data_IF_532052768922
#
_entry.id   IF_532052768922
#
_cell.length_a   1.000
_cell.length_b   1.000
_cell.length_c   1.000
_cell.angle_alpha   90.00
_cell.angle_beta   90.00
_cell.angle_gamma   90.00
#
_symmetry.space_group_name_H-M   'P 1'
#
loop_
_entity.id
_entity.type
_entity.pdbx_description
1 polymer ?
#
# COMPACT_ATOMS: atom_id res chain seq x y z
N UNK A 1 -22.09 14.60 14.93
CA UNK A 1 -21.69 14.57 14.03
C UNK A 1 -20.50 13.63 13.84
N UNK A 2 -20.56 12.54 12.97
CA UNK A 2 -19.72 11.60 13.11
C UNK A 2 -18.46 12.31 12.52
N UNK A 3 -17.55 12.15 12.74
CA UNK A 3 -16.08 12.67 12.34
C UNK A 3 -15.82 12.01 10.91
N UNK A 4 -16.34 13.00 10.15
CA UNK A 4 -15.66 12.85 8.38
C UNK A 4 -14.10 12.97 8.37
N UNK A 5 -14.29 11.36 7.53
CA UNK A 5 -12.30 11.73 7.46
C UNK A 5 -12.45 13.11 6.30
N UNK A 6 -11.27 13.65 6.65
CA UNK A 6 -11.01 14.36 5.56
C UNK A 6 -10.18 14.25 4.00
N UNK A 7 -10.56 14.86 3.25
CA UNK A 7 -10.66 14.28 1.82
C UNK A 7 -9.18 13.70 1.49
N UNK A 8 -8.25 14.25 2.41
CA UNK A 8 -6.85 13.80 2.45
C UNK A 8 -6.63 12.46 2.95
N UNK A 9 -7.84 12.07 4.51
CA UNK A 9 -7.53 11.01 4.57
C UNK A 9 -8.07 9.48 3.70
N UNK A 10 -9.28 10.09 3.12
CA UNK A 10 -10.03 9.78 2.13
C UNK A 10 -8.99 9.03 1.04
N UNK A 11 -7.81 9.93 0.38
CA UNK A 11 -7.29 9.65 -0.77
C UNK A 11 -5.97 8.47 -0.07
N UNK A 12 -5.72 8.93 1.00
CA UNK A 12 -4.64 8.32 1.65
C UNK A 12 -4.68 6.87 2.24
N UNK A 13 -6.05 6.40 2.27
CA UNK A 13 -6.53 5.16 2.13
C UNK A 13 -6.57 4.54 1.06
N UNK A 14 -7.27 5.00 -0.05
CA UNK A 14 -6.76 4.26 -0.97
C UNK A 14 -6.04 4.78 -1.39
N UNK A 15 -4.73 5.31 -1.76
CA UNK A 15 -3.11 5.51 -1.65
C UNK A 15 -2.77 3.84 -1.45
N UNK A 16 -2.90 3.73 0.09
CA UNK A 16 -2.23 2.15 0.75
C UNK A 16 -2.81 0.84 0.55
N UNK A 17 -4.32 1.18 -0.04
CA UNK A 17 -4.77 0.14 -0.55
C UNK A 17 -4.76 -0.28 -2.00
N UNK A 18 -4.49 0.45 -2.41
CA UNK A 18 -3.81 0.12 -4.05
C UNK A 18 -2.20 -0.20 -3.66
N UNK A 19 -1.92 0.35 -2.94
CA UNK A 19 -0.04 -0.31 -2.72
C UNK A 19 -0.05 -1.49 -1.92
N UNK A 20 -1.05 -2.02 -1.25
CA UNK A 20 -1.15 -3.41 -0.44
C UNK A 20 -1.30 -4.23 -1.43
N UNK A 21 -2.08 -3.66 -2.47
CA UNK A 21 -2.92 -4.60 -3.54
C UNK A 21 -1.97 -4.91 -4.34
N UNK A 22 -0.95 -4.19 -4.71
CA UNK A 22 0.07 -4.32 -5.81
C UNK A 22 1.59 -5.15 -4.56
N UNK A 23 1.62 -5.00 -3.48
CA UNK A 23 2.49 -5.77 -2.73
C UNK A 23 1.96 -7.62 -2.53
N UNK A 24 0.89 -7.32 -2.46
CA UNK A 24 0.27 -8.75 -2.27
C UNK A 24 0.62 -9.71 -4.02
N UNK A 25 0.10 -9.07 -5.01
CA UNK A 25 0.33 -9.34 -6.21
C UNK A 25 2.01 -9.78 -6.38
N UNK A 26 2.95 -8.99 -6.29
CA UNK A 26 3.68 -9.39 -6.10
C UNK A 26 4.74 -10.41 -5.31
N UNK A 27 4.05 -10.58 -4.41
CA UNK A 27 4.46 -11.77 -3.37
C UNK A 27 3.28 -13.39 -4.27
N UNK A 28 2.52 -13.01 -4.63
CA UNK A 28 1.74 -14.10 -5.43
C UNK A 28 2.31 -14.65 -6.69
N UNK A 29 2.45 -13.27 -7.56
CA UNK A 29 3.27 -13.79 -8.71
C UNK A 29 5.19 -14.38 -8.37
N UNK A 30 5.44 -14.36 -7.86
CA UNK A 30 7.09 -14.61 -7.45
C UNK A 30 7.03 -15.56 -6.40
N UNK A 31 5.40 -16.43 -5.81
CA UNK A 31 5.32 -17.26 -5.11
C UNK A 31 6.14 -17.44 -4.07
N UNK A 32 6.01 -15.99 -3.48
CA UNK A 32 6.54 -15.84 -1.79
C UNK A 32 5.98 -16.81 -1.03
N UNK A 33 6.71 -17.32 0.08
CA UNK A 33 6.28 -17.57 1.16
C UNK A 33 6.18 -16.46 1.88
N UNK A 34 5.41 -16.30 3.50
CA UNK A 34 5.30 -15.00 4.72
C UNK A 34 6.56 -15.42 4.85
N UNK A 35 7.65 -16.28 5.23
CA UNK A 35 9.18 -15.90 5.69
C UNK A 35 9.92 -14.79 4.34
N UNK A 36 9.83 -15.49 3.24
CA UNK A 36 10.32 -14.87 2.05
C UNK A 36 9.88 -13.82 1.56
N UNK A 37 8.89 -13.51 2.03
CA UNK A 37 7.81 -12.01 1.75
C UNK A 37 8.90 -11.06 2.43
N UNK A 38 8.81 -11.77 4.11
CA UNK A 38 9.16 -10.90 4.74
C UNK A 38 10.88 -10.23 4.64
N UNK A 39 11.44 -11.22 4.15
CA UNK A 39 12.95 -10.89 3.99
C UNK A 39 12.83 -10.16 2.79
N UNK A 40 12.59 -10.40 1.36
CA UNK A 40 12.06 -9.91 0.61
C UNK A 40 11.75 -7.98 1.00
N UNK A 41 10.68 -7.98 1.61
CA UNK A 41 9.84 -6.78 2.11
C UNK A 41 10.79 -6.17 3.37
N UNK A 42 11.77 -6.78 3.85
CA UNK A 42 12.81 -6.46 4.70
C UNK A 42 11.53 -6.13 6.81
N UNK A 43 10.50 -6.72 6.68
CA UNK A 43 9.35 -6.67 7.38
C UNK A 43 9.49 -7.87 8.48
N UNK A 44 9.08 -8.24 9.38
CA UNK A 44 8.37 -9.69 9.99
C UNK A 44 7.53 -10.07 9.41
N UNK A 45 7.31 -11.67 9.63
CA UNK A 45 6.36 -12.14 8.75
C UNK A 45 5.28 -12.12 9.26
N UNK A 46 4.68 -11.41 11.02
CA UNK A 46 3.28 -11.13 11.59
C UNK A 46 3.37 -9.60 10.82
N UNK A 47 3.89 -8.95 10.16
CA UNK A 47 3.73 -7.66 9.17
C UNK A 47 3.00 -7.94 8.14
N UNK A 48 3.43 -9.09 7.23
CA UNK A 48 3.13 -9.84 5.92
C UNK A 48 1.88 -10.23 6.18
N UNK A 49 1.58 -10.94 6.97
CA UNK A 49 0.11 -11.45 7.41
C UNK A 49 -0.79 -10.08 7.82
N UNK A 50 -0.50 -9.33 8.21
CA UNK A 50 -1.26 -8.30 8.16
C UNK A 50 -1.52 -7.64 6.58
N UNK A 51 -0.39 -7.72 5.92
CA UNK A 51 -0.78 -7.10 4.61
C UNK A 51 -1.53 -8.06 3.94
N UNK A 52 -1.51 -9.45 4.00
CA UNK A 52 -2.43 -10.30 2.70
C UNK A 52 -3.78 -10.38 3.25
N UNK A 53 -3.85 -9.75 4.75
CA UNK A 53 -5.16 -10.05 5.39
C UNK A 53 -5.44 -8.56 4.59
N UNK A 54 -5.11 -7.49 4.66
CA UNK A 54 -5.79 -6.00 4.17
C UNK A 54 -6.04 -4.73 5.19
N UNK A 55 -4.95 -5.54 6.19
CA UNK A 55 -5.41 -4.63 7.48
C UNK A 55 -4.63 -2.83 7.10
N UNK A 56 -5.38 -1.93 6.27
CA UNK A 56 -4.90 -0.91 6.08
C UNK A 56 -4.31 0.28 6.67
N UNK A 57 -5.19 0.05 8.04
CA UNK A 57 -4.90 1.23 9.06
C UNK A 57 -3.63 0.30 9.53
N UNK A 58 -2.99 -0.50 9.77
CA UNK A 58 -1.67 -0.99 9.91
C UNK A 58 -0.63 -0.77 9.23
N UNK A 59 -0.92 0.39 8.63
CA UNK A 59 0.64 0.12 7.46
C UNK A 59 0.22 1.90 7.07
N UNK A 60 1.06 3.03 7.13
CA UNK A 60 1.38 4.45 6.59
C UNK A 60 1.79 3.91 5.12
N UNK A 61 1.92 4.78 4.63
CA UNK A 61 1.92 5.14 2.64
C UNK A 61 3.49 5.11 3.05
N UNK A 62 4.37 6.00 3.75
CA UNK A 62 5.85 5.70 4.32
C UNK A 62 6.76 4.54 4.30
N UNK A 63 5.58 3.26 4.88
CA UNK A 63 6.47 2.24 5.43
C UNK A 63 5.89 1.02 4.17
N UNK A 64 4.99 1.43 3.52
CA UNK A 64 4.10 0.74 2.46
C UNK A 64 5.03 1.38 1.00
N UNK A 65 5.88 1.93 0.91
CA UNK A 65 6.75 3.16 0.25
C UNK A 65 8.17 2.01 0.43
N UNK A 66 8.60 1.89 1.47
CA UNK A 66 9.65 1.22 1.86
C UNK A 66 9.37 0.11 1.65
N UNK A 67 8.47 -0.58 1.48
CA UNK A 67 8.53 -2.34 1.99
C UNK A 67 8.43 -2.29 -0.20
N UNK A 68 7.96 -1.89 -0.51
CA UNK A 68 8.08 -1.53 -1.74
C UNK A 68 9.91 -1.60 -2.76
N UNK A 69 10.01 -0.43 -2.11
CA UNK A 69 11.73 0.23 -2.29
C UNK A 69 12.28 -0.77 -2.18
N UNK A 70 12.34 -1.78 -0.64
CA UNK A 70 13.23 -2.52 -0.47
C UNK A 70 13.05 -3.98 -1.24
N UNK A 71 12.40 -4.28 -1.84
CA UNK A 71 11.67 -5.56 -2.93
C UNK A 71 12.66 -4.92 -3.80
N UNK A 72 13.09 -4.02 -4.30
CA UNK A 72 13.24 -3.43 -5.68
C UNK A 72 12.07 -2.95 -6.69
N UNK A 73 10.83 -2.80 -6.40
CA UNK A 73 9.75 -2.07 -6.78
C UNK A 73 9.62 -0.60 -7.34
N UNK A 74 9.05 0.02 -8.21
CA UNK A 74 9.24 1.15 -7.97
C UNK A 74 7.95 1.44 -7.96
N UNK A 75 7.60 2.47 -6.87
CA UNK A 75 6.40 3.39 -7.01
C UNK A 75 6.54 4.48 -7.03
N UNK A 76 5.05 4.87 -8.13
CA UNK A 76 5.53 6.25 -8.65
C UNK A 76 3.64 6.38 -8.21
N UNK A 77 3.56 7.97 -7.93
CA UNK A 77 2.38 8.58 -7.50
C UNK A 77 2.18 9.99 -8.94
N UNK A 78 0.84 9.96 -9.24
CA UNK A 78 0.56 11.07 -10.09
C UNK A 78 -0.31 11.58 -9.46
N UNK A 79 -0.44 12.86 -9.58
CA UNK A 79 -1.14 14.07 -8.98
C UNK A 79 -1.83 14.69 -10.65
N UNK A 80 -3.26 14.31 -10.40
CA UNK A 80 -4.00 15.04 -11.42
C UNK A 80 -5.12 16.33 -11.08
N UNK A 81 -5.14 17.43 -11.62
CA UNK A 81 -6.06 17.98 -11.28
C UNK A 81 -7.14 17.75 -11.52
N UNK A 82 -8.37 18.25 -11.11
CA UNK A 82 -10.08 17.45 -11.42
C UNK A 82 -10.24 17.96 -12.76
N UNK A 83 -10.79 17.19 -13.47
CA UNK A 83 -11.46 17.51 -14.71
C UNK A 83 -12.28 19.07 -14.04
N UNK A 84 -11.91 20.17 -14.90
CA UNK A 84 -12.78 21.20 -15.12
C UNK A 84 -13.88 21.05 -16.86
N UNK A 85 -15.21 21.13 -16.17
CA UNK A 85 -15.84 20.82 -17.12
C UNK A 85 -16.08 22.22 -17.42
N UNK A 86 -15.61 22.55 -18.65
CA UNK A 86 -15.89 24.06 -19.27
C UNK A 86 -17.99 23.94 -18.99
N UNK A 87 -18.31 24.57 -17.85
CA UNK A 87 -19.83 24.46 -18.28
C UNK A 87 -20.20 25.40 -19.44
#
# INVERSE_FOLDING_TARGET
>A
APAEASPGQTESVKLRAALMTALKEHISRAHLSQSQAAKVFGVTQPRISDLTRGKVDLFGLDALVNMAATAGLRVEIHVREPRVTAG
#
